data_IF_594209123986
#
_entry.id   IF_594209123986
#
_cell.length_a   1.000
_cell.length_b   1.000
_cell.length_c   1.000
_cell.angle_alpha   90.00
_cell.angle_beta   90.00
_cell.angle_gamma   90.00
#
_symmetry.space_group_name_H-M   'P 1'
#
loop_
_entity.id
_entity.type
_entity.pdbx_description
1 polymer ?
#
# COMPACT_ATOMS: atom_id res chain seq x y z
N UNK A 1 -31.71 -11.64 20.21
CA UNK A 1 -30.59 -12.58 20.09
C UNK A 1 -30.28 -11.83 18.78
N UNK A 2 -29.17 -10.60 19.37
CA UNK A 2 -28.37 -9.53 18.70
C UNK A 2 -27.64 -10.79 18.11
N UNK A 3 -27.40 -10.59 16.69
CA UNK A 3 -26.72 -10.54 15.85
C UNK A 3 -24.90 -10.80 16.17
N UNK A 4 -24.52 -11.96 16.39
CA UNK A 4 -23.56 -11.86 16.46
C UNK A 4 -22.36 -11.49 15.32
N UNK A 5 -22.23 -9.63 15.39
CA UNK A 5 -21.20 -9.72 14.22
C UNK A 5 -19.83 -9.94 14.68
N UNK A 6 -19.21 -11.92 14.35
CA UNK A 6 -18.56 -12.40 14.52
C UNK A 6 -17.82 -11.92 13.65
N UNK A 7 -16.75 -10.44 14.34
CA UNK A 7 -15.69 -10.13 13.50
C UNK A 7 -14.45 -10.91 13.43
N UNK A 8 -14.06 -11.23 11.93
CA UNK A 8 -12.68 -12.15 11.65
C UNK A 8 -11.43 -11.61 12.16
N UNK A 9 -11.14 -11.02 13.09
CA UNK A 9 -9.91 -10.32 13.26
C UNK A 9 -8.85 -10.99 12.99
N UNK A 10 -8.41 -12.34 12.78
CA UNK A 10 -7.55 -12.95 12.07
C UNK A 10 -7.63 -12.28 10.55
N UNK A 11 -8.25 -12.33 10.22
CA UNK A 11 -8.58 -12.28 8.26
C UNK A 11 -8.71 -10.53 8.24
N UNK A 12 -8.94 -9.92 9.23
CA UNK A 12 -8.47 -8.50 8.75
C UNK A 12 -6.92 -8.26 9.28
N UNK A 13 -6.37 -8.69 10.14
CA UNK A 13 -4.97 -9.07 10.63
C UNK A 13 -4.03 -9.53 9.68
N UNK A 14 -4.40 -10.32 8.81
CA UNK A 14 -3.99 -11.06 7.84
C UNK A 14 -3.77 -10.15 6.27
N UNK A 15 -5.30 -9.69 5.96
CA UNK A 15 -5.62 -8.47 4.83
C UNK A 15 -4.26 -7.13 5.30
N UNK A 16 -4.64 -6.69 6.67
CA UNK A 16 -3.97 -5.46 6.42
C UNK A 16 -1.99 -5.47 6.49
N UNK A 17 -1.65 -6.99 6.59
CA UNK A 17 -0.19 -7.55 6.42
C UNK A 17 -0.36 -7.39 5.16
N UNK A 18 -0.77 -8.25 3.94
CA UNK A 18 -1.33 -8.53 2.46
C UNK A 18 -0.83 -6.79 2.37
N UNK A 19 -1.89 -5.87 2.62
CA UNK A 19 -1.32 -4.68 1.83
C UNK A 19 -0.11 -3.93 2.28
N UNK A 20 0.22 -4.03 3.49
CA UNK A 20 1.81 -3.79 3.76
C UNK A 20 2.30 -4.02 2.83
N UNK A 21 2.72 -5.42 2.56
CA UNK A 21 3.63 -5.94 2.15
C UNK A 21 3.00 -5.53 0.30
N UNK A 22 2.13 -5.18 -0.08
CA UNK A 22 2.02 -5.47 -1.39
C UNK A 22 3.10 -3.59 -1.70
N UNK A 23 2.24 -2.90 -0.90
CA UNK A 23 2.84 -1.33 -0.61
C UNK A 23 4.30 -1.43 -0.83
N UNK A 24 4.94 -1.99 0.19
CA UNK A 24 6.26 -2.45 0.01
C UNK A 24 7.47 -2.61 -1.16
N UNK A 25 6.25 -3.52 -1.42
CA UNK A 25 6.82 -4.20 -3.32
C UNK A 25 6.52 -2.93 -4.47
N UNK A 26 5.72 -2.86 -4.08
CA UNK A 26 5.34 -1.41 -5.43
C UNK A 26 5.93 -0.18 -5.10
N UNK A 27 6.07 0.19 -3.67
CA UNK A 27 7.27 1.36 -3.59
C UNK A 27 8.91 1.53 -4.11
N UNK A 28 9.37 -0.26 -3.91
CA UNK A 28 10.51 -0.78 -4.14
C UNK A 28 10.45 -0.36 -5.75
N UNK A 29 9.25 -1.16 -6.72
CA UNK A 29 9.58 -1.22 -7.97
C UNK A 29 9.38 0.34 -8.67
N UNK A 30 8.82 1.36 -8.09
CA UNK A 30 8.89 3.10 -8.09
C UNK A 30 10.87 3.40 -7.79
N UNK A 31 11.24 3.14 -7.14
CA UNK A 31 12.56 3.30 -6.81
C UNK A 31 13.55 2.77 -7.50
N UNK A 32 13.24 1.64 -8.29
CA UNK A 32 14.00 0.89 -9.36
C UNK A 32 13.81 1.48 -10.62
N UNK A 33 12.22 1.71 -10.82
CA UNK A 33 12.38 2.29 -11.86
C UNK A 33 13.10 3.53 -12.19
N UNK A 34 13.28 4.53 -10.91
CA UNK A 34 13.82 5.56 -10.62
C UNK A 34 15.68 5.63 -11.35
N UNK A 35 15.63 4.70 -10.67
CA UNK A 35 17.16 4.07 -10.62
C UNK A 35 17.80 3.61 -12.35
N UNK A 36 16.61 3.23 -12.67
CA UNK A 36 17.06 2.80 -14.09
C UNK A 36 17.26 3.92 -14.99
N UNK A 37 16.03 4.78 -14.75
CA UNK A 37 16.12 6.05 -15.76
C UNK A 37 17.20 7.06 -15.46
N UNK A 38 17.65 7.12 -14.37
CA UNK A 38 19.33 7.47 -14.15
C UNK A 38 20.06 6.84 -14.86
N UNK A 39 20.32 5.70 -14.97
CA UNK A 39 21.46 5.12 -15.41
C UNK A 39 21.14 4.94 -16.79
N UNK A 40 20.20 4.93 -17.39
CA UNK A 40 19.93 5.19 -18.95
C UNK A 40 20.18 6.48 -19.00
N UNK A 41 19.99 6.88 -18.75
CA UNK A 41 19.82 8.42 -18.90
C UNK A 41 21.66 8.82 -18.89
N UNK A 42 22.73 8.20 -18.55
CA UNK A 42 23.51 8.93 -18.22
C UNK A 42 24.70 8.06 -19.06
N UNK A 43 24.25 6.72 -19.37
CA UNK A 43 24.99 5.57 -19.96
C UNK A 43 24.68 5.86 -21.63
N UNK A 44 23.58 5.10 -21.53
CA UNK A 44 22.91 4.24 -22.40
C UNK A 44 21.96 4.80 -23.87
N UNK A 45 21.26 6.17 -23.22
CA UNK A 45 20.12 6.69 -24.27
C UNK A 45 20.06 8.00 -24.02
N UNK A 46 21.10 8.41 -25.25
CA UNK A 46 21.40 9.89 -25.18
C UNK A 46 20.25 10.59 -26.32
N UNK A 47 19.97 11.73 -25.98
CA UNK A 47 18.87 12.40 -27.09
C UNK A 47 17.72 11.66 -26.70
N UNK A 48 16.63 12.17 -27.77
CA UNK A 48 15.23 11.93 -27.81
C UNK A 48 14.68 10.59 -27.51
N UNK A 49 15.20 9.35 -27.45
CA UNK A 49 14.91 8.25 -26.95
C UNK A 49 15.38 8.34 -25.04
N UNK A 50 15.81 8.51 -25.11
CA UNK A 50 16.30 8.70 -23.72
C UNK A 50 15.66 9.56 -22.95
N UNK A 51 15.15 10.54 -23.00
CA UNK A 51 14.27 11.50 -22.54
C UNK A 51 12.42 10.92 -22.43
N UNK A 52 12.60 10.33 -23.57
CA UNK A 52 11.12 9.81 -24.04
C UNK A 52 10.99 9.05 -22.60
N UNK A 53 11.83 7.64 -22.65
CA UNK A 53 12.17 6.44 -21.63
C UNK A 53 12.22 7.09 -20.03
N UNK A 54 13.25 7.91 -19.93
CA UNK A 54 13.18 9.28 -18.36
C UNK A 54 11.61 9.18 -18.24
N UNK A 55 11.21 10.26 -18.86
CA UNK A 55 9.28 10.77 -18.84
C UNK A 55 8.99 9.48 -18.44
N UNK A 56 8.58 8.83 -19.39
CA UNK A 56 7.77 7.32 -19.35
C UNK A 56 8.09 6.22 -17.82
N UNK A 57 9.42 6.48 -17.41
CA UNK A 57 9.79 5.42 -15.90
C UNK A 57 9.40 6.55 -14.80
N UNK A 58 9.43 7.76 -15.07
CA UNK A 58 8.97 9.20 -14.06
C UNK A 58 7.41 8.90 -13.77
N UNK A 59 6.49 8.67 -14.91
CA UNK A 59 5.01 9.07 -14.85
C UNK A 59 4.54 7.52 -14.57
N UNK A 60 4.88 6.39 -14.65
CA UNK A 60 5.35 4.78 -14.21
C UNK A 60 5.46 5.03 -12.38
N UNK A 61 6.85 5.51 -12.05
CA UNK A 61 7.35 5.40 -10.93
C UNK A 61 5.96 6.43 -9.83
N UNK A 62 5.70 7.60 -10.29
CA UNK A 62 4.46 8.35 -9.49
C UNK A 62 3.06 7.62 -9.58
N UNK A 63 2.59 7.12 -10.67
CA UNK A 63 1.43 6.27 -10.67
C UNK A 63 1.48 5.21 -9.39
N UNK A 64 2.81 4.44 -9.60
CA UNK A 64 2.98 3.29 -8.77
C UNK A 64 3.14 3.67 -7.01
N UNK A 65 3.89 4.85 -7.02
CA UNK A 65 3.62 5.23 -5.37
C UNK A 65 2.06 5.44 -4.97
N UNK A 66 1.50 6.34 -6.03
CA UNK A 66 -0.18 6.81 -5.27
C UNK A 66 -0.78 5.23 -5.42
N UNK A 67 -0.64 4.18 -5.86
CA UNK A 67 -1.31 2.87 -5.38
C UNK A 67 -0.59 2.08 -4.41
N UNK A 68 0.94 2.11 -4.20
CA UNK A 68 1.61 1.94 -2.70
C UNK A 68 0.58 2.68 -1.68
N UNK A 69 0.89 3.93 -1.66
CA UNK A 69 0.43 4.96 -0.84
C UNK A 69 -1.45 4.44 -0.65
N UNK A 70 -2.03 3.86 -1.37
CA UNK A 70 -3.41 3.55 -1.08
C UNK A 70 -3.49 2.10 -0.16
N UNK A 71 -2.65 1.40 -0.27
CA UNK A 71 -2.55 0.14 -0.11
C UNK A 71 -2.33 0.18 1.62
N UNK A 72 -1.12 1.11 2.15
CA UNK A 72 -1.05 1.57 3.18
C UNK A 72 -2.09 2.51 3.71
N UNK A 73 -3.09 2.84 3.46
CA UNK A 73 -4.01 3.65 3.58
C UNK A 73 -5.11 2.83 4.03
N UNK A 74 -5.24 1.40 3.35
CA UNK A 74 -6.29 0.66 3.34
C UNK A 74 -5.76 -0.56 4.65
N UNK A 75 -4.69 -0.50 4.72
CA UNK A 75 -3.76 -1.34 6.05
C UNK A 75 -4.19 -0.87 7.12
N UNK A 76 -3.84 0.61 7.28
CA UNK A 76 -3.88 1.67 8.18
C UNK A 76 -5.82 2.17 8.50
N UNK A 77 -6.56 1.84 7.89
CA UNK A 77 -8.14 2.14 8.03
C UNK A 77 -9.01 0.91 8.61
N UNK A 78 -7.70 -0.76 7.71
CA UNK A 78 -8.75 -2.07 8.42
C UNK A 78 -7.79 -2.03 9.93
N UNK A 79 -6.68 -1.79 10.71
CA UNK A 79 -6.39 -1.55 11.94
C UNK A 79 -7.15 -0.53 13.07
N UNK A 80 -7.43 0.48 12.00
CA UNK A 80 -8.33 1.22 12.96
C UNK A 80 -10.07 0.43 13.27
N UNK A 81 -10.88 -0.11 12.41
CA UNK A 81 -11.42 -0.61 12.05
C UNK A 81 -11.04 -1.74 13.06
N UNK A 82 -10.60 -2.93 13.16
CA UNK A 82 -10.08 -4.03 14.07
C UNK A 82 -10.46 -3.10 15.61
N UNK A 83 -9.52 -2.01 16.01
CA UNK A 83 -9.95 -1.78 16.95
C UNK A 83 -10.66 -0.70 17.84
N UNK A 84 -11.37 -0.23 17.22
CA UNK A 84 -12.81 0.39 17.11
C UNK A 84 -13.70 -1.23 17.37
N UNK A 85 -13.79 -1.94 16.72
CA UNK A 85 -14.63 -2.91 17.20
C UNK A 85 -14.06 -3.90 18.20
N UNK A 86 -12.91 -4.37 18.74
CA UNK A 86 -12.28 -5.10 19.50
C UNK A 86 -12.75 -4.20 21.07
N UNK A 87 -12.65 -2.45 20.80
CA UNK A 87 -13.52 -1.36 22.14
C UNK A 87 -15.17 -1.68 22.27
N UNK A 88 -15.65 -1.93 21.18
CA UNK A 88 -17.31 -1.82 21.55
C UNK A 88 -17.46 -3.36 21.90
N UNK A 89 -16.56 -4.03 21.60
CA UNK A 89 -16.82 -5.62 21.81
C UNK A 89 -16.73 -5.68 23.50
N UNK A 90 -15.27 -5.01 23.98
CA UNK A 90 -15.45 -4.92 25.35
C UNK A 90 -16.34 -4.01 26.39
N UNK A 91 -16.84 -3.12 25.66
CA UNK A 91 -18.11 -2.29 26.24
C UNK A 91 -19.31 -3.07 26.62
N UNK A 92 -19.47 -3.88 25.49
CA UNK A 92 -20.84 -4.49 25.19
C UNK A 92 -20.77 -6.10 26.65
N UNK A 93 -19.31 -6.14 26.38
CA UNK A 93 -19.02 -7.54 27.17
C UNK A 93 -19.27 -6.80 29.03
N UNK A 94 -18.84 -5.54 29.30
CA UNK A 94 -19.06 -4.80 30.63
C UNK A 94 -20.55 -4.40 30.76
N UNK A 95 -21.14 -4.84 30.36
CA UNK A 95 -22.65 -4.05 30.21
C UNK A 95 -23.56 -5.45 30.67
N UNK A 96 -22.84 -6.64 31.04
CA UNK A 96 -23.59 -7.79 31.34
C UNK A 96 -23.03 -8.57 32.25
#
# INVERSE_FOLDING_TARGET
>A
MTDVIRTNYPAMEDMARQCDAVSQRLAQSASNAQKIASQMQNGALQGSPGETYVMALGIFSNRVTRLSDKYREIANDIRRAMTDMMAADQKAGSKF
#
